data_IF_268985817506
#
_entry.id   IF_268985817506
#
_cell.length_a   1.000
_cell.length_b   1.000
_cell.length_c   1.000
_cell.angle_alpha   90.00
_cell.angle_beta   90.00
_cell.angle_gamma   90.00
#
_symmetry.space_group_name_H-M   'P 1'
#
loop_
_entity.id
_entity.type
_entity.pdbx_description
1 polymer ?
#
# COMPACT_ATOMS: atom_id res chain seq x y z
N UNK A 1 -3.82 8.68 2.78
CA UNK A 1 -3.36 9.34 4.31
C UNK A 1 -4.45 9.38 4.80
N UNK A 2 -4.22 9.75 6.61
CA UNK A 2 -5.11 9.96 7.92
C UNK A 2 -5.91 11.17 6.91
N UNK A 3 -7.34 10.98 7.18
CA UNK A 3 -8.20 12.03 6.87
C UNK A 3 -8.18 13.42 7.86
N UNK A 4 -8.05 13.55 9.12
CA UNK A 4 -8.00 13.42 10.25
C UNK A 4 -6.56 14.63 10.11
N UNK A 5 -5.88 14.30 9.61
CA UNK A 5 -4.16 14.64 10.12
C UNK A 5 -3.90 15.69 9.29
N UNK A 6 -4.33 17.63 9.51
CA UNK A 6 -3.93 18.42 9.22
C UNK A 6 -2.52 18.82 7.79
N UNK A 7 -1.36 17.72 8.41
CA UNK A 7 -0.57 17.72 7.54
C UNK A 7 -0.63 17.21 6.33
N UNK A 8 -1.31 15.89 6.57
CA UNK A 8 -1.13 14.86 5.34
C UNK A 8 -2.27 14.74 4.48
N UNK A 9 -3.79 15.64 4.78
CA UNK A 9 -4.67 15.37 4.77
C UNK A 9 -5.22 16.46 2.98
N UNK A 10 -3.89 16.91 2.75
CA UNK A 10 -3.52 17.63 1.43
C UNK A 10 -3.57 16.55 0.59
N UNK A 11 -2.23 15.87 0.57
CA UNK A 11 -2.12 15.03 -0.27
C UNK A 11 -3.12 13.71 -1.01
N UNK A 12 -2.94 14.12 -2.55
CA UNK A 12 -3.75 12.90 -3.17
C UNK A 12 -3.54 12.07 -3.90
N UNK A 13 -1.97 12.32 -5.01
CA UNK A 13 -1.31 11.97 -5.26
C UNK A 13 0.19 11.37 -4.39
N UNK A 14 0.90 10.45 -5.25
CA UNK A 14 2.34 10.41 -4.66
C UNK A 14 3.43 11.45 -5.38
N UNK A 15 2.77 12.38 -6.30
CA UNK A 15 3.43 13.75 -6.97
C UNK A 15 3.05 14.67 -5.64
N UNK A 16 2.29 14.53 -4.79
CA UNK A 16 2.12 15.63 -3.75
C UNK A 16 2.94 15.04 -2.50
N UNK A 17 4.08 14.35 -2.73
CA UNK A 17 4.80 13.63 -1.46
C UNK A 17 5.92 14.22 -1.62
N UNK A 18 6.89 14.24 -0.88
CA UNK A 18 8.78 14.35 -0.93
C UNK A 18 9.04 13.06 -1.70
N UNK A 19 9.93 13.40 -2.98
CA UNK A 19 11.09 12.56 -3.50
C UNK A 19 11.31 11.76 -2.88
N UNK A 20 12.20 12.31 -1.83
CA UNK A 20 12.77 11.57 -0.97
C UNK A 20 12.40 10.49 -0.53
N UNK A 21 11.05 10.93 0.17
CA UNK A 21 10.31 9.55 1.23
C UNK A 21 9.48 8.65 0.41
N UNK A 22 9.12 8.96 -1.24
CA UNK A 22 9.18 7.70 -2.05
C UNK A 22 10.44 6.81 -2.48
N UNK A 23 11.23 7.38 -2.31
CA UNK A 23 12.68 6.37 -2.39
C UNK A 23 13.29 5.91 -1.43
N UNK A 24 12.81 6.26 0.21
CA UNK A 24 13.00 5.24 1.15
C UNK A 24 12.15 4.62 1.50
N UNK A 25 10.83 4.80 1.21
CA UNK A 25 10.15 3.53 1.07
C UNK A 25 10.55 2.51 0.68
N UNK A 26 10.85 2.56 -1.17
CA UNK A 26 11.14 2.00 -2.13
C UNK A 26 12.34 0.93 -1.39
N UNK A 27 13.66 1.66 -0.81
CA UNK A 27 14.78 1.17 -0.66
C UNK A 27 14.95 0.39 0.67
N UNK A 28 13.15 0.70 2.13
CA UNK A 28 13.44 0.16 2.64
C UNK A 28 12.49 -1.64 2.20
N UNK A 29 11.95 -1.69 1.06
CA UNK A 29 11.27 -2.91 0.62
C UNK A 29 12.51 -3.70 -0.20
N UNK A 30 13.06 -3.00 -0.74
CA UNK A 30 14.21 -3.52 -1.23
C UNK A 30 15.28 -4.28 -0.40
N UNK A 31 15.72 -3.71 0.93
CA UNK A 31 16.82 -4.91 1.54
C UNK A 31 16.44 -5.40 2.84
N UNK A 32 14.25 -5.06 3.81
CA UNK A 32 14.20 -5.29 4.53
C UNK A 32 14.78 -6.87 5.06
N UNK A 33 14.78 -7.56 4.05
CA UNK A 33 14.74 -9.03 4.14
C UNK A 33 16.52 -9.40 3.52
N UNK A 34 17.16 -8.53 3.51
CA UNK A 34 18.21 -9.64 3.20
C UNK A 34 18.92 -10.50 4.02
N UNK A 35 19.02 -10.35 5.31
CA UNK A 35 19.55 -10.92 6.32
C UNK A 35 18.98 -12.45 6.58
N UNK A 36 17.56 -12.36 5.81
CA UNK A 36 16.73 -13.55 5.89
C UNK A 36 16.98 -14.44 4.34
N UNK A 37 18.00 -13.69 3.74
CA UNK A 37 18.52 -14.79 2.72
C UNK A 37 17.34 -14.55 1.60
N UNK A 38 16.43 -13.70 1.38
CA UNK A 38 15.41 -13.49 0.97
C UNK A 38 15.06 -12.49 -0.41
N UNK A 39 14.95 -12.60 -1.63
CA UNK A 39 14.83 -11.66 -2.71
C UNK A 39 13.37 -11.03 -2.60
N UNK A 40 13.38 -9.47 -2.60
CA UNK A 40 12.18 -9.12 -2.93
C UNK A 40 12.48 -8.18 -3.87
N UNK A 41 11.32 -8.49 -5.01
CA UNK A 41 11.23 -7.41 -6.21
C UNK A 41 10.40 -6.70 -6.05
N UNK A 42 10.80 -4.87 -6.35
CA UNK A 42 10.10 -3.97 -6.09
C UNK A 42 9.82 -3.43 -7.62
N UNK A 43 8.64 -3.50 -8.24
CA UNK A 43 8.50 -3.47 -9.41
C UNK A 43 8.08 -1.46 -9.77
N UNK A 44 8.03 -0.76 -8.69
CA UNK A 44 7.77 0.59 -9.00
C UNK A 44 6.89 1.24 -7.89
N UNK A 45 6.48 2.68 -8.43
CA UNK A 45 5.00 3.04 -7.77
C UNK A 45 4.11 3.22 -8.82
N UNK A 46 2.86 2.83 -8.80
CA UNK A 46 1.54 3.21 -9.30
C UNK A 46 0.93 4.25 -8.82
N UNK A 47 -0.33 4.78 -9.45
CA UNK A 47 -0.85 6.22 -8.83
C UNK A 47 -2.26 5.74 -8.11
N UNK A 48 -2.72 7.06 -7.94
CA UNK A 48 -4.23 7.20 -7.01
C UNK A 48 -4.85 6.36 -7.10
N UNK A 49 -5.15 6.02 -8.90
CA UNK A 49 -6.13 5.22 -9.41
C UNK A 49 -5.85 3.73 -9.95
N UNK A 50 -4.74 3.57 -10.07
CA UNK A 50 -4.36 2.16 -10.16
C UNK A 50 -4.61 1.50 -8.55
N UNK A 51 -4.34 2.27 -7.34
CA UNK A 51 -4.23 2.31 -5.96
C UNK A 51 -5.72 1.76 -5.30
N UNK A 52 -6.42 2.79 -6.46
CA UNK A 52 -8.25 2.58 -5.89
C UNK A 52 -8.53 1.42 -6.85
N UNK A 53 -8.09 0.96 -7.91
CA UNK A 53 -8.39 -0.39 -8.43
C UNK A 53 -8.39 -1.53 -7.71
N UNK A 54 -6.86 -1.78 -7.34
CA UNK A 54 -6.27 -2.89 -6.61
C UNK A 54 -7.15 -3.25 -5.62
N UNK A 55 -7.51 -1.70 -4.54
CA UNK A 55 -8.26 -1.75 -3.33
C UNK A 55 -9.91 -2.46 -3.39
N UNK A 56 -10.70 -2.12 -4.68
CA UNK A 56 -11.84 -2.21 -5.21
C UNK A 56 -11.53 -3.97 -5.71
N UNK A 57 -10.31 -4.08 -6.58
CA UNK A 57 -10.12 -5.95 -6.52
C UNK A 57 -10.30 -7.03 -5.36
N UNK A 58 -9.56 -6.17 -4.14
CA UNK A 58 -9.18 -6.94 -3.18
C UNK A 58 -10.56 -7.11 -2.66
N UNK A 59 -11.66 -5.84 -2.52
CA UNK A 59 -12.96 -6.52 -1.96
C UNK A 59 -13.71 -7.19 -2.55
N UNK A 60 -13.76 -7.29 -3.72
CA UNK A 60 -14.57 -8.34 -4.79
C UNK A 60 -13.95 -9.54 -4.27
N UNK A 61 -12.67 -9.77 -4.90
CA UNK A 61 -12.28 -11.67 -4.04
C UNK A 61 -12.28 -11.31 -2.90
N UNK A 62 -12.36 -10.88 -2.15
CA UNK A 62 -12.87 -10.71 0.00
C UNK A 62 -14.63 -11.28 -0.35
N UNK A 63 -15.37 -10.82 -0.70
CA UNK A 63 -16.93 -10.93 -0.99
C UNK A 63 -16.73 -12.40 -1.70
N UNK A 64 -16.43 -12.91 -2.54
CA UNK A 64 -16.66 -13.85 -3.46
C UNK A 64 -15.49 -14.75 -2.79
N UNK A 65 -14.94 -14.68 -2.11
CA UNK A 65 -14.05 -15.91 -0.99
C UNK A 65 -14.92 -16.91 -0.20
N UNK A 66 -15.09 -17.98 0.02
CA UNK A 66 -15.58 -18.73 0.65
C UNK A 66 -15.31 -18.47 2.36
N UNK A 67 -14.64 -17.22 2.69
CA UNK A 67 -13.98 -17.07 3.98
C UNK A 67 -15.20 -16.68 4.74
N UNK A 68 -15.72 -17.11 5.83
CA UNK A 68 -16.09 -16.25 6.90
C UNK A 68 -16.13 -14.71 7.22
N UNK A 69 -17.41 -14.30 7.23
CA UNK A 69 -16.94 -12.66 7.65
C UNK A 69 -16.46 -12.51 9.52
N UNK A 70 -17.38 -13.84 10.29
CA UNK A 70 -16.38 -14.09 11.54
C UNK A 70 -15.10 -14.11 11.79
N UNK A 71 -14.33 -14.70 10.72
CA UNK A 71 -13.24 -14.78 10.85
C UNK A 71 -12.33 -13.66 10.86
N UNK A 72 -12.72 -13.12 9.96
CA UNK A 72 -12.16 -11.37 9.43
C UNK A 72 -12.72 -10.30 10.08
N UNK A 73 -12.12 -10.40 11.28
CA UNK A 73 -12.32 -8.80 12.43
C UNK A 73 -11.19 -8.25 11.76
N UNK A 74 -11.69 -7.09 11.27
CA UNK A 74 -10.22 -5.99 11.31
C UNK A 74 -10.23 -4.97 13.04
N UNK A 75 -9.58 -5.25 13.92
CA UNK A 75 -10.05 -4.37 15.03
C UNK A 75 -9.86 -3.13 14.71
#
# INVERSE_FOLDING_TARGET
VPMSDPIWNKANDLSDLNPHLIKEIEHFFKVYKDLEKKKVDVGGWGDVHEAKEIVAKCINRFSDSDVPLSEVTIK
#
